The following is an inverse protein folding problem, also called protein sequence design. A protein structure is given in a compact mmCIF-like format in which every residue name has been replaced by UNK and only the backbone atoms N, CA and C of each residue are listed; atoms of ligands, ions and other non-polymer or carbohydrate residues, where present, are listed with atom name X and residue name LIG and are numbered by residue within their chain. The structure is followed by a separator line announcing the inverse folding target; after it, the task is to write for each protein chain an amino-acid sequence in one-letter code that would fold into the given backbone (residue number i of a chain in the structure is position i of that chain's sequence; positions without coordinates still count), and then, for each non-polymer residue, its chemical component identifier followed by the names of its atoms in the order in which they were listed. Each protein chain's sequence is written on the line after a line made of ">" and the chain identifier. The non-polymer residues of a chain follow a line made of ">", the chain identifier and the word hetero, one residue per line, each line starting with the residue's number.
data_IF_136228080092
#
_entry.id   IF_136228080092
#
_cell.length_a   1.000
_cell.length_b   1.000
_cell.length_c   1.000
_cell.angle_alpha   90.00
_cell.angle_beta   90.00
_cell.angle_gamma   90.00
#
_symmetry.space_group_name_H-M   'P 1'
#
loop_
_entity.id
_entity.type
_entity.pdbx_description
1 polymer ?
#
# COMPACT_ATOMS: atom_id res chain seq x y z
N UNK A 1 -19.22 -12.89 18.63
CA UNK A 1 -18.19 -12.78 17.35
C UNK A 1 -16.79 -12.75 17.92
N UNK A 2 -16.24 -12.57 16.72
CA UNK A 2 -14.54 -13.45 17.18
C UNK A 2 -13.91 -11.61 17.34
N UNK A 3 -12.17 -11.99 17.76
CA UNK A 3 -11.54 -11.28 17.98
C UNK A 3 -11.37 -10.24 16.71
N UNK A 4 -10.95 -10.40 15.48
CA UNK A 4 -10.69 -10.00 13.97
C UNK A 4 -11.68 -8.76 13.70
N UNK A 5 -13.46 -9.77 14.21
CA UNK A 5 -14.66 -9.19 13.66
C UNK A 5 -14.97 -7.66 14.57
N UNK A 6 -14.50 -7.76 15.92
CA UNK A 6 -14.35 -6.96 17.07
C UNK A 6 -13.75 -5.41 16.51
N UNK A 7 -12.36 -6.18 15.87
CA UNK A 7 -11.21 -4.80 16.10
C UNK A 7 -11.45 -4.16 14.37
N UNK A 8 -12.15 -5.18 13.39
CA UNK A 8 -12.89 -4.25 12.15
C UNK A 8 -14.09 -3.28 12.53
N UNK A 9 -14.61 -3.52 13.27
CA UNK A 9 -16.26 -2.57 13.89
C UNK A 9 -15.46 -1.68 14.62
N UNK A 10 -14.44 -1.50 15.13
CA UNK A 10 -13.76 -0.18 15.67
C UNK A 10 -13.15 0.99 14.54
N UNK A 11 -12.86 0.39 13.74
CA UNK A 11 -12.62 0.92 12.01
C UNK A 11 -13.44 2.01 11.45
N UNK A 12 -13.04 2.99 11.59
CA UNK A 12 -14.46 3.99 11.26
C UNK A 12 -15.16 3.54 9.17
N UNK A 13 -13.80 3.03 8.60
CA UNK A 13 -14.32 2.44 6.94
C UNK A 13 -14.74 1.83 7.03
N UNK A 14 -14.92 0.30 8.07
CA UNK A 14 -15.87 -0.32 8.15
C UNK A 14 -17.72 0.37 8.50
N UNK A 15 -17.90 1.45 9.27
CA UNK A 15 -18.69 1.83 9.86
C UNK A 15 -19.60 2.48 8.70
N UNK A 16 -18.60 3.42 7.79
CA UNK A 16 -19.20 3.66 6.13
C UNK A 16 -19.12 3.29 5.11
N UNK A 17 -18.67 1.90 5.32
CA UNK A 17 -18.32 1.28 3.75
C UNK A 17 -19.28 -0.27 3.87
N UNK A 18 -19.54 -0.59 5.40
CA UNK A 18 -20.27 -1.64 5.51
C UNK A 18 -21.38 -1.63 5.90
N UNK A 19 -22.80 -1.38 5.51
CA UNK A 19 -24.16 -0.93 5.95
C UNK A 19 -25.00 -2.41 5.99
N UNK A 20 -25.27 -2.95 4.65
CA UNK A 20 -25.87 -4.15 4.95
C UNK A 20 -26.09 -4.29 3.04
N UNK A 21 -24.94 -5.53 2.97
CA UNK A 21 -24.43 -6.11 1.68
C UNK A 21 -25.65 -6.85 1.56
N UNK A 22 -26.13 -6.95 0.12
CA UNK A 22 -27.35 -7.73 -0.80
C UNK A 22 -26.46 -8.43 -1.61
N UNK A 23 -25.88 -8.20 -1.81
CA UNK A 23 -25.10 -9.88 -2.69
C UNK A 23 -25.15 -9.25 -3.83
N UNK A 24 -25.32 -8.03 -4.33
CA UNK A 24 -26.11 -7.56 -5.99
C UNK A 24 -24.19 -7.86 -7.07
N UNK A 25 -23.70 -8.01 -6.59
CA UNK A 25 -22.44 -8.23 -7.84
C UNK A 25 -21.86 -7.18 -8.34
N UNK A 26 -22.49 -6.08 -8.45
CA UNK A 26 -22.40 -4.42 -8.72
C UNK A 26 -20.35 -4.12 -8.69
N UNK A 27 -20.33 -4.45 -7.78
CA UNK A 27 -19.26 -3.60 -6.98
C UNK A 27 -17.96 -4.90 -8.23
N UNK A 28 -18.33 -6.09 -7.82
CA UNK A 28 -17.62 -7.11 -9.04
C UNK A 28 -17.36 -6.70 -10.29
N UNK A 29 -18.70 -6.55 -10.86
CA UNK A 29 -18.75 -6.35 -12.59
C UNK A 29 -18.22 -4.86 -12.91
N UNK A 30 -17.77 -3.88 -12.24
CA UNK A 30 -17.28 -2.63 -12.65
C UNK A 30 -15.38 -2.60 -12.09
N UNK A 31 -15.42 -3.45 -11.52
CA UNK A 31 -14.26 -3.90 -10.34
C UNK A 31 -12.99 -3.85 -11.62
N UNK A 32 -11.73 -2.86 -12.12
CA UNK A 32 -10.86 -2.97 -12.97
C UNK A 32 -9.64 -3.97 -12.42
N UNK A 33 -9.58 -4.39 -11.08
CA UNK A 33 -8.58 -5.80 -10.87
C UNK A 33 -9.46 -6.76 -11.24
N UNK A 34 -10.89 -6.31 -11.31
CA UNK A 34 -11.55 -8.29 -11.55
C UNK A 34 -11.00 -8.66 -13.26
N UNK A 35 -10.65 -7.75 -13.57
CA UNK A 35 -10.42 -8.06 -15.01
C UNK A 35 -8.74 -9.02 -15.12
N UNK A 36 -7.92 -8.23 -14.31
CA UNK A 36 -6.96 -8.73 -14.00
C UNK A 36 -6.32 -9.97 -13.51
N UNK A 37 -7.36 -10.18 -12.25
CA UNK A 37 -7.35 -11.02 -11.40
C UNK A 37 -8.71 -11.97 -10.85
N UNK A 38 -8.66 -12.68 -10.18
CA UNK A 38 -9.97 -13.65 -9.57
C UNK A 38 -9.86 -12.61 -8.38
N UNK A 39 -10.87 -11.52 -8.73
CA UNK A 39 -10.86 -10.41 -7.33
C UNK A 39 -12.20 -10.50 -7.53
N UNK A 40 -13.02 -10.58 -6.32
CA UNK A 40 -14.33 -10.06 -6.33
C UNK A 40 -14.67 -9.54 -4.97
N UNK A 41 -14.46 -8.09 -5.13
CA UNK A 41 -15.31 -7.20 -4.09
C UNK A 41 -16.35 -7.62 -3.07
N UNK A 42 -17.05 -8.39 -3.87
CA UNK A 42 -18.53 -8.70 -3.26
C UNK A 42 -18.44 -9.51 -2.05
N UNK A 43 -17.38 -10.78 -2.43
CA UNK A 43 -17.27 -11.84 -1.76
C UNK A 43 -16.59 -11.53 -0.30
N UNK A 44 -15.27 -10.27 -0.72
CA UNK A 44 -14.56 -10.26 0.63
C UNK A 44 -15.67 -9.14 1.75
N UNK A 45 -16.54 -8.35 1.09
CA UNK A 45 -17.37 -7.44 2.02
C UNK A 45 -18.47 -8.88 2.46
N UNK A 46 -18.85 -9.53 1.66
CA UNK A 46 -20.00 -10.74 2.51
C UNK A 46 -19.24 -11.24 3.67
N UNK A 47 -17.91 -11.90 3.61
CA UNK A 47 -16.97 -12.49 4.70
C UNK A 47 -17.31 -11.95 6.01
N UNK A 48 -16.44 -10.41 5.91
CA UNK A 48 -16.56 -9.45 6.99
C UNK A 48 -17.99 -9.64 7.40
N UNK A 49 -18.75 -9.32 6.72
CA UNK A 49 -20.60 -9.13 7.21
C UNK A 49 -20.89 -10.04 7.94
N UNK A 50 -20.61 -11.40 7.27
CA UNK A 50 -20.42 -12.40 8.48
C UNK A 50 -20.06 -12.62 9.36
N UNK A 51 -18.97 -11.99 9.53
CA UNK A 51 -18.22 -12.01 10.92
C UNK A 51 -17.39 -13.70 11.28
N UNK A 52 -17.27 -14.08 9.98
CA UNK A 52 -16.61 -15.48 10.58
C UNK A 52 -15.05 -15.10 10.75
N UNK A 53 -14.50 -15.37 11.55
CA UNK A 53 -13.23 -15.63 12.08
C UNK A 53 -12.21 -15.96 11.20
N UNK A 54 -12.26 -17.51 10.72
CA UNK A 54 -11.18 -17.87 10.08
C UNK A 54 -11.49 -17.56 8.40
N UNK A 55 -12.79 -17.22 8.20
CA UNK A 55 -12.44 -16.34 6.50
C UNK A 55 -11.78 -15.10 6.41
N UNK A 56 -12.02 -14.56 8.19
CA UNK A 56 -11.52 -12.92 8.00
C UNK A 56 -9.97 -13.03 8.00
N UNK A 57 -9.24 -13.95 8.74
CA UNK A 57 -7.87 -14.48 9.03
C UNK A 57 -7.20 -14.25 7.79
N UNK A 58 -7.89 -15.88 7.28
CA UNK A 58 -7.95 -16.08 5.92
C UNK A 58 -7.28 -14.78 4.64
N UNK A 59 -8.30 -14.23 4.89
CA UNK A 59 -8.10 -12.71 3.90
C UNK A 59 -7.17 -11.98 4.38
N UNK A 60 -7.06 -11.32 5.63
CA UNK A 60 -5.98 -10.81 6.46
C UNK A 60 -4.42 -11.54 5.79
N UNK A 61 -3.67 -12.26 5.61
CA UNK A 61 -3.32 -13.24 5.39
C UNK A 61 -2.64 -13.70 3.68
N UNK A 62 -4.42 -12.97 2.83
CA UNK A 62 -4.09 -13.18 1.49
C UNK A 62 -3.40 -11.99 0.59
N UNK A 63 -2.59 -12.17 -0.91
CA UNK A 63 -3.21 -11.39 -1.71
C UNK A 63 -4.13 -10.95 -1.99
N UNK A 64 -5.44 -11.86 -1.62
CA UNK A 64 -6.66 -11.01 -2.40
C UNK A 64 -6.81 -9.33 -2.03
N UNK A 65 -6.51 -8.90 -0.54
CA UNK A 65 -6.76 -7.31 0.04
C UNK A 65 -6.21 -6.34 -0.86
N UNK A 66 -5.21 -7.11 -1.44
CA UNK A 66 -3.85 -6.21 -2.14
C UNK A 66 -3.91 -6.10 -3.43
N UNK A 67 -5.17 -6.65 -4.43
CA UNK A 67 -5.28 -5.97 -5.94
C UNK A 67 -6.40 -5.18 -5.60
N UNK A 68 -6.70 -4.40 -4.53
CA UNK A 68 -7.63 -3.33 -4.82
C UNK A 68 -6.73 -2.06 -5.36
N UNK A 69 -7.54 -1.26 -6.09
CA UNK A 69 -6.59 -0.17 -6.60
C UNK A 69 -7.32 1.12 -6.14
N UNK A 70 -8.18 1.27 -4.59
CA UNK A 70 -8.88 1.99 -4.20
C UNK A 70 -9.60 3.10 -5.42
N UNK A 71 -9.38 2.82 -6.30
CA UNK A 71 -10.44 3.94 -7.29
C UNK A 71 -12.08 4.20 -6.95
N UNK A 72 -12.62 3.51 -5.63
CA UNK A 72 -13.70 3.68 -5.13
C UNK A 72 -14.66 3.57 -5.82
N UNK A 73 -14.65 3.34 -7.24
CA UNK A 73 -15.97 3.01 -8.31
C UNK A 73 -17.00 2.46 -7.98
N UNK A 74 -16.69 1.08 -6.66
CA UNK A 74 -17.89 0.16 -6.02
C UNK A 74 -18.43 0.98 -4.71
N UNK A 75 -17.66 2.11 -4.85
CA UNK A 75 -18.83 2.96 -3.42
C UNK A 75 -19.82 3.74 -4.76
N UNK A 76 -19.43 4.40 -5.43
CA UNK A 76 -20.59 5.32 -6.33
C UNK A 76 -21.67 4.10 -6.86
N UNK A 77 -21.51 2.88 -7.48
CA UNK A 77 -22.06 2.13 -7.74
C UNK A 77 -23.23 1.58 -7.00
N UNK A 78 -22.84 1.52 -5.87
CA UNK A 78 -23.27 0.51 -4.81
C UNK A 78 -25.08 0.87 -4.28
N UNK A 79 -25.94 0.19 -5.04
CA UNK A 79 -27.24 0.39 -4.75
C UNK A 79 -27.74 0.38 -3.11
N UNK A 80 -26.99 0.27 -2.13
CA UNK A 80 -26.94 0.16 -0.55
C UNK A 80 -25.82 1.39 -0.41
N UNK A 81 -25.17 1.94 -0.55
CA UNK A 81 -24.48 2.83 -0.41
C UNK A 81 -22.96 2.33 0.65
N UNK A 82 -22.84 1.21 0.05
CA UNK A 82 -21.54 0.25 0.71
C UNK A 82 -20.46 0.52 -0.35
N UNK A 83 -19.31 0.88 0.76
CA UNK A 83 -17.85 0.97 -0.38
C UNK A 83 -17.08 -0.23 0.11
N UNK A 84 -17.11 -1.11 -0.79
CA UNK A 84 -16.05 -2.51 -0.88
C UNK A 84 -14.57 -2.05 -0.64
N UNK A 85 -14.40 -0.77 -1.00
CA UNK A 85 -13.03 -0.05 -1.11
C UNK A 85 -12.44 0.12 0.11
N UNK A 86 -13.82 0.72 0.80
CA UNK A 86 -13.29 1.32 2.16
C UNK A 86 -13.37 0.08 3.18
N UNK A 87 -13.54 -1.33 3.25
CA UNK A 87 -13.83 -2.34 3.58
C UNK A 87 -12.10 -3.48 3.85
N UNK A 88 -11.74 -3.15 2.43
CA UNK A 88 -10.39 -3.68 1.90
C UNK A 88 -9.45 -2.58 2.47
N UNK A 89 -9.46 -1.77 2.99
CA UNK A 89 -8.76 -0.38 3.08
C UNK A 89 -8.63 -0.77 4.51
N UNK A 90 -9.64 -0.97 5.35
CA UNK A 90 -9.73 -1.39 6.83
C UNK A 90 -9.10 -2.89 6.79
N UNK A 91 -9.29 -3.80 5.89
CA UNK A 91 -8.79 -5.27 6.11
C UNK A 91 -7.10 -4.81 6.23
N UNK A 92 -6.60 -4.12 5.05
CA UNK A 92 -5.62 -4.05 4.79
C UNK A 92 -4.74 -3.39 6.22
N UNK A 93 -4.93 -2.11 6.44
CA UNK A 93 -4.90 -1.58 8.27
C UNK A 93 -4.68 -2.59 9.17
N UNK A 94 -5.69 -3.70 9.27
CA UNK A 94 -5.69 -4.44 10.66
C UNK A 94 -4.21 -5.20 9.89
N UNK A 95 -4.12 -6.21 8.42
CA UNK A 95 -3.03 -6.96 8.39
C UNK A 95 -1.86 -6.46 8.80
N UNK A 96 -1.91 -4.87 8.41
CA UNK A 96 -0.36 -4.34 8.70
C UNK A 96 -0.12 -4.29 10.36
N UNK A 97 -1.37 -3.71 10.76
CA UNK A 97 -1.15 -3.87 12.56
C UNK A 97 -0.91 -4.90 13.09
N UNK A 98 -1.51 -6.55 12.79
CA UNK A 98 -1.50 -7.28 13.53
C UNK A 98 0.16 -8.13 12.65
N UNK A 99 0.68 -7.54 11.68
CA UNK A 99 1.55 -8.60 11.14
C UNK A 99 1.18 -9.31 9.61
N UNK A 100 0.35 -9.56 9.64
CA UNK A 100 -0.46 -10.81 8.54
C UNK A 100 -0.13 -10.65 7.61
N UNK A 101 0.27 -9.41 7.09
CA UNK A 101 0.70 -8.98 5.82
C UNK A 101 1.85 -9.67 5.15
N UNK A 102 2.63 -9.96 5.89
CA UNK A 102 3.99 -11.06 5.58
C UNK A 102 3.80 -12.09 5.03
N UNK A 103 2.83 -12.53 4.92
CA UNK A 103 2.13 -13.75 4.72
C UNK A 103 2.14 -13.91 3.25
N UNK A 104 1.16 -12.56 2.74
CA UNK A 104 1.13 -12.08 1.42
C UNK A 104 2.53 -11.69 0.68
N UNK A 105 3.07 -12.43 -0.73
CA UNK A 105 3.51 -11.71 -0.97
C UNK A 105 3.39 -10.08 -1.84
N UNK A 106 2.53 -9.93 -2.25
CA UNK A 106 2.10 -8.46 -2.26
C UNK A 106 1.99 -7.60 -1.02
N UNK A 107 1.66 -8.22 -0.22
CA UNK A 107 1.44 -7.51 1.20
C UNK A 107 2.75 -7.41 1.74
N UNK A 108 3.77 -8.03 1.42
CA UNK A 108 5.34 -7.27 1.26
C UNK A 108 5.82 -6.18 1.20
N UNK A 109 5.23 -5.73 -0.25
CA UNK A 109 5.35 -4.63 -0.39
C UNK A 109 5.28 -3.46 -0.13
N UNK A 110 4.59 -3.36 1.66
CA UNK A 110 4.79 -2.31 2.00
C UNK A 110 5.44 -2.10 2.67
N UNK A 111 6.76 -3.14 3.17
CA UNK A 111 8.43 -2.61 3.52
C UNK A 111 9.03 -1.76 2.68
N UNK A 112 9.52 -2.39 1.45
CA UNK A 112 9.95 -1.24 0.56
C UNK A 112 9.42 0.33 0.31
N UNK A 113 7.75 0.30 0.22
CA UNK A 113 7.42 1.39 0.49
C UNK A 113 7.05 2.52 1.23
N UNK A 114 7.55 1.49 2.21
CA UNK A 114 7.48 2.53 3.70
C UNK A 114 9.08 2.75 3.89
N UNK A 115 9.71 2.06 3.42
CA UNK A 115 11.21 2.76 3.75
C UNK A 115 11.02 3.77 2.45
N UNK A 116 11.07 3.19 1.12
CA UNK A 116 11.60 5.00 0.54
C UNK A 116 10.55 6.09 0.80
N UNK A 117 9.01 6.08 0.19
CA UNK A 117 8.46 6.90 0.77
C UNK A 117 8.14 7.67 2.22
N UNK A 118 8.03 6.91 3.00
CA UNK A 118 7.97 7.43 4.08
C UNK A 118 9.36 7.69 4.93
N UNK A 119 10.35 7.51 4.66
CA UNK A 119 11.96 7.40 4.81
C UNK A 119 12.07 8.79 3.94
N UNK A 120 11.61 9.12 3.62
CA UNK A 120 11.84 10.13 2.06
C UNK A 120 11.21 11.15 2.66
N UNK A 121 10.01 11.36 3.24
CA UNK A 121 8.88 12.15 3.48
C UNK A 121 9.95 13.13 5.32
N UNK A 122 10.07 11.96 5.58
CA UNK A 122 11.02 12.32 7.09
C UNK A 122 12.20 13.09 6.92
N UNK A 123 12.94 12.71 5.82
CA UNK A 123 14.40 12.92 5.45
C UNK A 123 14.56 14.47 4.71
N UNK A 124 13.50 14.18 3.59
CA UNK A 124 13.79 15.33 2.64
C UNK A 124 12.70 16.08 2.56
N UNK A 125 11.41 15.80 3.13
CA UNK A 125 10.05 16.68 3.04
C UNK A 125 9.18 16.12 1.37
N UNK A 126 9.84 14.92 0.82
CA UNK A 126 9.34 14.81 -0.54
C UNK A 126 9.02 13.07 -0.34
N UNK A 127 7.69 12.55 -0.87
CA UNK A 127 7.84 10.99 -1.24
C UNK A 127 8.99 9.95 -1.93
N UNK A 128 9.31 10.76 -3.13
CA UNK A 128 10.19 10.94 -4.41
C UNK A 128 11.18 11.43 -4.14
N UNK A 129 12.37 10.93 -3.98
CA UNK A 129 13.85 11.96 -4.37
C UNK A 129 14.72 11.19 -4.94
N UNK A 130 15.39 12.21 -5.73
CA UNK A 130 16.18 12.00 -7.18
C UNK A 130 17.54 10.46 -6.18
N UNK A 131 17.89 11.11 -5.18
CA UNK A 131 19.13 10.77 -4.63
C UNK A 131 18.45 9.28 -4.51
N UNK A 132 17.61 8.82 -4.33
CA UNK A 132 17.04 7.50 -3.07
C UNK A 132 16.05 6.53 -3.71
N UNK A 133 16.15 6.65 -5.38
CA UNK A 133 15.31 6.30 -6.36
C UNK A 133 15.93 5.70 -7.20
N UNK A 134 16.07 4.62 -7.64
CA UNK A 134 16.51 3.83 -8.71
C UNK A 134 16.26 3.26 -9.84
N UNK A 135 16.21 3.31 -10.80
CA UNK A 135 15.20 2.89 -11.99
C UNK A 135 15.49 1.24 -12.10
N UNK A 136 16.53 0.68 -11.68
CA UNK A 136 16.53 -0.82 -11.53
C UNK A 136 15.88 -1.17 -10.66
N UNK A 137 15.34 -0.58 -9.94
CA UNK A 137 14.51 -1.33 -8.35
C UNK A 137 13.14 -0.76 -8.71
N UNK A 138 12.78 0.02 -10.05
CA UNK A 138 11.55 0.58 -10.21
C UNK A 138 11.66 0.17 -11.92
N UNK A 139 11.73 -0.90 -12.31
CA UNK A 139 11.60 -1.24 -13.74
C UNK A 139 9.70 -1.29 -14.21
N UNK A 140 8.87 -1.06 -13.63
CA UNK A 140 7.79 -0.94 -13.96
C UNK A 140 7.27 0.75 -14.30
N UNK A 141 8.26 1.53 -14.06
CA UNK A 141 8.03 2.89 -14.16
C UNK A 141 8.49 3.12 -16.03
N UNK A 142 9.07 1.87 -16.25
CA UNK A 142 9.73 1.87 -17.85
C UNK A 142 10.50 2.77 -18.46
N UNK A 143 10.66 2.91 -19.83
CA UNK A 143 11.87 3.72 -20.43
C UNK A 143 12.62 5.07 -19.77
N UNK A 144 11.05 5.33 -19.94
CA UNK A 144 10.98 6.85 -19.77
C UNK A 144 11.83 7.29 -18.15
N UNK A 145 11.50 6.51 -17.05
CA UNK A 145 11.84 6.63 -15.65
C UNK A 145 13.61 6.61 -15.94
N UNK A 146 13.76 5.60 -16.54
CA UNK A 146 15.44 5.39 -17.21
C UNK A 146 16.07 6.70 -17.64
N UNK A 147 15.34 6.64 -18.56
CA UNK A 147 15.62 8.04 -19.42
C UNK A 147 16.00 9.57 -18.54
N UNK A 148 15.35 9.80 -17.34
CA UNK A 148 15.00 10.70 -16.44
C UNK A 148 16.12 10.56 -15.87
N UNK A 149 16.34 9.27 -14.68
CA UNK A 149 17.52 9.32 -14.15
C UNK A 149 19.00 9.42 -14.61
N UNK A 150 19.10 9.35 -16.05
CA UNK A 150 20.56 9.49 -16.52
C UNK A 150 20.41 10.70 -16.91
N UNK A 151 19.42 11.87 -16.93
CA UNK A 151 19.61 12.87 -17.36
C UNK A 151 18.69 14.04 -16.23
N UNK A 152 19.42 13.55 -15.09
CA UNK A 152 18.55 14.18 -13.93
C UNK A 152 18.57 15.72 -13.85
N UNK A 153 19.79 16.00 -14.45
CA UNK A 153 19.72 17.86 -14.08
C UNK A 153 18.71 18.28 -15.32
N UNK A 154 19.13 18.07 -16.68
CA UNK A 154 17.92 18.62 -17.59
C UNK A 154 17.00 18.08 -17.44
N UNK A 155 16.48 16.92 -16.98
CA UNK A 155 15.34 17.14 -16.49
C UNK A 155 14.21 18.06 -15.00
N UNK A 156 15.16 18.17 -14.04
CA UNK A 156 15.26 19.22 -13.47
C UNK A 156 15.31 20.59 -13.63
N UNK A 157 15.64 21.15 -14.53
CA UNK A 157 16.10 21.74 -15.09
C UNK A 157 14.64 22.78 -15.71
N UNK A 158 14.35 21.52 -16.88
CA UNK A 158 13.13 22.01 -17.62
C UNK A 158 12.00 21.70 -16.89
N UNK A 159 11.77 20.87 -15.66
CA UNK A 159 10.51 21.11 -14.37
C UNK A 159 10.75 22.47 -13.57
N UNK A 160 11.71 23.71 -13.93
CA UNK A 160 11.79 24.50 -12.93
C UNK A 160 12.43 23.89 -11.59
N UNK A 161 12.89 22.95 -11.24
CA UNK A 161 12.72 22.31 -9.76
C UNK A 161 14.20 23.31 -9.10
N UNK A 162 14.23 23.21 -8.03
CA UNK A 162 15.26 24.05 -7.25
C UNK A 162 15.88 22.84 -6.43
N UNK A 163 16.37 21.51 -7.22
CA UNK A 163 16.88 20.66 -6.52
C UNK A 163 18.20 20.76 -5.45
N UNK A 164 17.97 20.43 -4.45
CA UNK A 164 18.89 21.08 -2.93
C UNK A 164 19.02 22.58 -2.89
N UNK A 165 18.39 23.46 -3.28
CA UNK A 165 18.66 25.13 -3.64
C UNK A 165 17.68 25.66 -2.28
N UNK A 166 17.42 26.44 -1.99
CA UNK A 166 17.38 27.68 -0.65
C UNK A 166 16.09 28.20 -1.68
N UNK A 167 14.85 28.53 -1.15
CA UNK A 167 13.72 29.09 -1.21
C UNK A 167 13.18 28.44 -2.23
N UNK A 168 12.05 29.54 -3.32
CA UNK A 168 10.92 28.47 -3.65
C UNK A 168 11.41 27.37 -4.79
N UNK A 169 10.80 26.64 -4.75
CA UNK A 169 10.90 25.57 -6.27
C UNK A 169 10.81 23.73 -5.88
N UNK A 170 10.34 23.25 -6.36
CA UNK A 170 10.40 21.53 -6.39
C UNK A 170 11.42 21.22 -5.70
N UNK A 171 11.44 19.99 -5.14
CA UNK A 171 12.63 19.58 -4.17
C UNK A 171 14.00 20.45 -3.95
N UNK A 172 13.59 21.17 -3.24
CA UNK A 172 14.52 22.25 -2.71
C UNK A 172 14.52 21.75 -1.18
N UNK A 173 15.83 22.31 -0.33
CA UNK A 173 15.59 21.98 0.96
C UNK A 173 14.87 22.33 1.76
N UNK A 174 14.13 21.49 2.94
CA UNK A 174 13.03 21.77 3.37
C UNK A 174 13.95 22.28 4.37
N UNK A 175 13.42 23.32 5.21
CA UNK A 175 14.26 23.55 6.67
C UNK A 175 13.79 22.59 7.87
N UNK A 176 15.16 22.25 8.56
CA UNK A 176 14.97 20.83 9.43
C UNK A 176 13.28 21.10 10.55
N UNK A 177 13.57 22.32 10.95
CA UNK A 177 12.14 22.65 11.76
C UNK A 177 10.68 22.21 11.43
N UNK A 178 10.55 22.45 9.59
CA UNK A 178 9.28 21.68 9.20
C UNK A 178 9.52 19.91 8.95
N UNK A 179 10.54 19.75 8.81
CA UNK A 179 11.00 18.08 9.01
C UNK A 179 11.00 17.89 10.23
N UNK A 180 10.93 18.51 11.60
CA UNK A 180 10.64 17.83 12.42
C UNK A 180 9.15 17.82 13.30
N UNK A 181 8.35 19.19 12.50
CA UNK A 181 7.01 18.88 12.69
C UNK A 181 6.39 17.80 12.22
N UNK A 182 6.82 17.35 10.96
CA UNK A 182 6.56 16.26 10.45
C UNK A 182 6.39 14.88 10.85
N UNK A 183 7.78 14.79 11.87
CA UNK A 183 8.24 13.77 12.50
C UNK A 183 7.14 13.90 13.49
N UNK A 184 6.92 15.18 14.41
CA UNK A 184 5.77 15.02 15.27
C UNK A 184 4.07 14.98 15.01
N UNK A 185 3.71 15.28 13.48
CA UNK A 185 2.78 14.60 13.32
C UNK A 185 2.74 12.66 12.98
N UNK A 186 4.22 12.36 12.74
CA UNK A 186 4.08 10.95 12.27
C UNK A 186 3.70 10.72 13.77
N UNK A 187 4.26 10.68 14.99
CA UNK A 187 4.24 10.07 15.85
C UNK A 187 2.88 10.67 17.01
N UNK A 188 2.07 11.66 16.28
CA UNK A 188 0.75 11.72 16.80
C UNK A 188 -0.40 11.08 16.39
N UNK A 189 0.16 10.40 15.02
CA UNK A 189 -0.69 9.99 14.66
C UNK A 189 -0.72 8.74 14.49
N UNK A 190 0.15 8.18 14.91
CA UNK A 190 0.33 6.70 15.12
C UNK A 190 1.18 6.07 13.96
N UNK A 191 1.43 6.90 12.88
CA UNK A 191 2.21 6.77 11.54
C UNK A 191 3.85 5.78 12.07
N UNK A 192 4.58 6.81 12.80
CA UNK A 192 6.11 6.39 13.56
C UNK A 192 5.61 4.72 13.86
N UNK A 193 4.77 4.44 14.55
CA UNK A 193 4.30 3.22 14.99
C UNK A 193 3.77 2.18 14.11
N UNK A 194 3.44 2.34 12.85
CA UNK A 194 3.12 1.66 11.83
C UNK A 194 3.85 1.77 11.11
N UNK A 195 5.23 2.35 11.09
CA UNK A 195 6.46 1.57 10.34
C UNK A 195 7.08 0.80 10.87
N UNK A 196 7.21 1.30 12.41
CA UNK A 196 8.15 0.07 13.16
C UNK A 196 7.13 -1.05 13.12
N UNK A 197 6.49 -1.48 13.33
CA UNK A 197 5.72 -2.70 13.34
C UNK A 197 5.76 -3.12 11.98
N UNK A 198 5.62 -2.13 10.85
CA UNK A 198 5.82 -2.97 9.38
C UNK A 198 7.40 -3.58 9.59
N UNK A 199 8.47 -2.69 9.60
CA UNK A 199 10.36 -3.64 9.84
C UNK A 199 9.81 -4.37 10.78
N UNK A 200 9.59 -4.23 11.86
CA UNK A 200 9.19 -5.60 12.55
C UNK A 200 9.29 -7.19 12.11
N UNK A 201 7.89 -6.88 11.55
CA UNK A 201 7.50 -7.97 11.21
C UNK A 201 7.98 -8.64 9.92
N UNK A 202 8.47 -7.67 8.88
CA UNK A 202 9.09 -7.95 7.82
C UNK A 202 10.41 -8.67 8.70
N UNK A 203 11.37 -7.90 9.37
CA UNK A 203 12.35 -8.75 9.55
C UNK A 203 12.03 -10.15 9.78
N UNK A 204 11.29 -10.25 10.92
CA UNK A 204 10.94 -11.52 11.40
C UNK A 204 10.74 -12.65 10.32
N UNK A 205 9.98 -12.12 8.92
CA UNK A 205 9.79 -12.81 8.06
C UNK A 205 10.97 -13.24 6.93
N UNK A 206 11.64 -11.98 6.71
CA UNK A 206 13.38 -12.29 6.13
C UNK A 206 14.24 -13.37 6.97
N UNK A 207 13.93 -13.68 8.38
CA UNK A 207 14.82 -14.46 8.93
C UNK A 207 14.11 -15.65 8.59
N UNK A 208 12.84 -15.89 8.61
CA UNK A 208 11.91 -17.14 8.55
C UNK A 208 12.23 -17.26 6.77
N UNK A 209 12.90 -16.95 6.10
CA UNK A 209 12.84 -17.10 4.78
C UNK A 209 14.48 -17.22 4.48
N UNK A 210 15.32 -16.84 5.32
CA UNK A 210 16.56 -17.28 5.16
C UNK A 210 17.32 -16.04 4.61
N UNK A 211 16.74 -14.73 4.61
CA UNK A 211 17.13 -13.90 3.71
C UNK A 211 17.95 -12.65 4.69
N UNK A 212 18.77 -12.18 4.24
CA UNK A 212 19.41 -10.60 4.51
C UNK A 212 18.09 -9.64 4.34
N UNK A 213 18.11 -8.54 4.90
CA UNK A 213 16.82 -7.48 4.66
C UNK A 213 17.28 -6.76 3.03
N UNK A 214 18.33 -7.21 2.88
CA UNK A 214 18.31 -6.53 1.70
C UNK A 214 18.15 -7.15 0.31
N UNK A 215 18.01 -8.19 0.66
CA UNK A 215 17.56 -9.88 0.14
C UNK A 215 15.97 -10.03 -0.32
N UNK A 216 15.28 -9.55 0.98
CA UNK A 216 13.96 -9.45 0.93
C UNK A 216 13.59 -8.15 0.19
N UNK A 217 14.06 -7.07 0.52
CA UNK A 217 13.48 -6.24 -0.21
C UNK A 217 13.52 -5.81 -1.62
N UNK A 218 14.97 -6.66 -2.06
CA UNK A 218 14.62 -6.67 -3.85
C UNK A 218 13.81 -8.10 -4.21
N UNK A 219 13.66 -8.89 -3.37
CA UNK A 219 12.63 -10.08 -3.61
C UNK A 219 11.18 -9.33 -3.77
N UNK A 220 11.08 -8.35 -3.11
CA UNK A 220 9.73 -7.91 -3.25
C UNK A 220 9.32 -7.03 -4.21
N UNK A 221 10.28 -6.77 -5.03
CA UNK A 221 10.60 -5.83 -6.42
C UNK A 221 10.45 -6.55 -7.37
N UNK A 222 11.70 -7.68 -7.23
CA UNK A 222 11.80 -9.13 -8.40
C UNK A 222 9.77 -9.64 -8.72
N UNK A 223 9.42 -9.72 -8.03
CA UNK A 223 8.33 -10.09 -7.81
C UNK A 223 6.80 -8.76 -8.42
N UNK A 224 7.16 -7.77 -8.01
CA UNK A 224 6.34 -6.79 -8.72
C UNK A 224 6.63 -6.82 -10.74
N UNK A 225 7.93 -7.44 -10.88
CA UNK A 225 8.60 -7.20 -12.24
C UNK A 225 8.05 -7.99 -12.94
N UNK A 226 8.25 -9.66 -12.47
CA UNK A 226 7.45 -10.38 -13.34
C UNK A 226 6.35 -10.69 -14.07
N UNK A 227 5.38 -9.78 -13.78
CA UNK A 227 4.26 -9.43 -14.22
C UNK A 227 2.98 -10.59 -14.54
N UNK A 228 2.90 -11.23 -13.00
CA UNK A 228 1.88 -12.00 -12.43
C UNK A 228 0.57 -11.39 -12.97
N UNK A 229 0.75 -11.41 -14.17
CA UNK A 229 -1.05 -11.50 -15.13
C UNK A 229 -1.53 -12.84 -16.04
N UNK A 230 -1.83 -13.54 -14.92
CA UNK A 230 -2.95 -14.48 -15.33
C UNK A 230 -2.13 -15.56 -15.42
N UNK A 231 -1.29 -15.98 -14.65
CA UNK A 231 -0.59 -17.53 -14.59
C UNK A 231 -1.71 -18.64 -14.21
N UNK A 232 -2.68 -18.03 -13.34
CA UNK A 232 -4.18 -18.38 -12.98
C UNK A 232 -5.24 -18.55 -13.95
N UNK A 233 -5.31 -18.33 -15.21
CA UNK A 233 -6.73 -17.85 -16.18
C UNK A 233 -5.72 -19.00 -17.71
N UNK A 234 -5.48 -19.92 -17.12
CA UNK A 234 -4.95 -21.47 -17.79
C UNK A 234 -5.74 -22.51 -17.97
#
# INVERSE_FOLDING_TARGET
>A
MGKLYDMLQEDYRIKEGLKTCINCGTCTAICPAAEFYRYDPRKIVDIVQKGNEDEIEALLKSDTIWYCGECMSCLTRCPRKNGPGLVIMALRNLSAKLGYFVESEKGRQLYPLTKIMTGNILKYGYCIYPDTFSWEDHVESGPVWKWHTEHLEDSLERNGANFKGKGPGILRDIPQESLDELQKIFDVTGATERMETIDRYSRMKAEQLGMSMEEYYRHTFEYCSEGHFNDDQA
#
